data_IF_533715299118
#
_entry.id   IF_533715299118
#
_cell.length_a   1.000
_cell.length_b   1.000
_cell.length_c   1.000
_cell.angle_alpha   90.00
_cell.angle_beta   90.00
_cell.angle_gamma   90.00
#
_symmetry.space_group_name_H-M   'P 1'
#
loop_
_entity.id
_entity.type
_entity.pdbx_description
1 polymer ?
#
# COMPACT_ATOMS: atom_id res chain seq x y z
N UNK A 1 -38.94 -7.14 9.74
CA UNK A 1 -38.01 -7.81 9.05
C UNK A 1 -37.13 -7.95 10.03
N UNK A 2 -36.87 -9.04 11.03
CA UNK A 2 -35.90 -9.15 11.35
C UNK A 2 -34.19 -9.77 11.11
N UNK A 3 -33.58 -9.56 11.15
CA UNK A 3 -32.38 -9.93 10.08
C UNK A 3 -31.43 -10.57 11.37
N UNK A 4 -30.74 -11.22 11.50
CA UNK A 4 -29.49 -12.12 12.25
C UNK A 4 -28.44 -12.19 11.13
N UNK A 5 -27.21 -11.59 11.98
CA UNK A 5 -25.74 -11.68 11.32
C UNK A 5 -24.52 -12.24 12.23
N UNK A 6 -24.33 -13.37 11.84
CA UNK A 6 -23.36 -14.26 12.89
C UNK A 6 -22.54 -14.52 11.75
N UNK A 7 -20.84 -14.33 12.02
CA UNK A 7 -19.59 -14.53 11.48
C UNK A 7 -18.32 -13.97 12.76
N UNK A 8 -17.04 -14.74 12.52
CA UNK A 8 -16.06 -14.71 12.84
C UNK A 8 -15.75 -13.56 12.30
N UNK A 9 -14.84 -12.26 12.59
CA UNK A 9 -14.81 -10.98 12.16
C UNK A 9 -12.93 -11.60 11.18
N UNK A 10 -13.06 -10.63 10.53
CA UNK A 10 -11.52 -10.88 9.28
C UNK A 10 -10.49 -10.06 9.17
N UNK A 11 -10.67 -9.14 8.38
CA UNK A 11 -9.14 -8.50 8.53
C UNK A 11 -10.04 -7.09 8.87
N UNK A 12 -9.27 -6.31 9.87
CA UNK A 12 -9.88 -4.95 9.82
C UNK A 12 -9.74 -4.14 9.06
N UNK A 13 -10.88 -3.55 9.28
CA UNK A 13 -12.01 -2.44 8.19
C UNK A 13 -12.62 -3.02 7.03
N UNK A 14 -12.62 -4.48 6.60
CA UNK A 14 -12.74 -4.97 5.52
C UNK A 14 -13.81 -5.97 6.38
N UNK A 15 -13.61 -6.51 7.57
CA UNK A 15 -14.45 -7.24 8.12
C UNK A 15 -15.94 -7.15 7.81
N UNK A 16 -17.19 -7.70 6.78
CA UNK A 16 -18.51 -7.50 7.01
C UNK A 16 -19.36 -7.18 8.51
N UNK A 17 -18.75 -8.39 9.46
CA UNK A 17 -19.38 -8.55 10.68
C UNK A 17 -19.07 -7.47 11.68
N UNK A 18 -17.90 -7.24 11.66
CA UNK A 18 -17.09 -5.78 12.11
C UNK A 18 -17.77 -4.64 11.50
N UNK A 19 -17.63 -3.60 10.59
CA UNK A 19 -19.02 -3.02 9.97
C UNK A 19 -20.00 -3.05 10.42
N UNK A 20 -20.68 -3.77 10.69
CA UNK A 20 -22.20 -3.95 11.92
C UNK A 20 -21.85 -3.98 13.22
N UNK A 21 -21.10 -4.40 13.43
CA UNK A 21 -20.98 -4.38 14.69
C UNK A 21 -20.11 -2.90 15.33
N UNK A 22 -19.45 -2.43 14.50
CA UNK A 22 -19.80 -0.91 14.84
C UNK A 22 -20.34 0.42 14.88
N UNK A 23 -21.40 0.33 13.81
CA UNK A 23 -22.54 1.18 13.63
C UNK A 23 -23.58 0.72 14.68
N UNK A 24 -23.44 -0.79 15.44
CA UNK A 24 -24.27 -1.12 16.64
C UNK A 24 -24.27 -0.26 17.85
N UNK A 25 -25.05 -0.97 19.24
CA UNK A 25 -24.84 -0.71 20.31
C UNK A 25 -23.52 -1.48 20.91
N UNK A 26 -22.87 -2.43 20.34
CA UNK A 26 -21.50 -2.51 20.80
C UNK A 26 -21.58 -3.17 21.94
N UNK A 27 -22.47 -4.43 22.41
CA UNK A 27 -22.54 -5.05 23.25
C UNK A 27 -21.34 -5.81 23.40
N UNK A 28 -20.67 -5.60 24.46
CA UNK A 28 -20.17 -7.01 25.36
C UNK A 28 -20.68 -7.75 26.90
N UNK A 29 -20.13 -8.73 27.00
CA UNK A 29 -20.68 -9.89 28.41
C UNK A 29 -19.24 -9.26 29.46
N UNK A 30 -20.35 -9.12 30.34
CA UNK A 30 -19.85 -8.45 31.85
C UNK A 30 -19.92 -9.51 32.80
N UNK A 31 -18.97 -10.42 33.56
CA UNK A 31 -19.10 -11.03 34.83
C UNK A 31 -18.20 -10.84 35.44
N UNK A 32 -18.96 -11.13 36.60
CA UNK A 32 -18.54 -10.76 37.98
C UNK A 32 -17.47 -11.30 38.05
N UNK A 33 -16.05 -10.34 38.57
CA UNK A 33 -14.53 -11.28 39.39
C UNK A 33 -14.84 -11.95 40.53
N UNK A 34 -14.19 -13.10 40.90
CA UNK A 34 -14.64 -14.03 41.84
C UNK A 34 -13.60 -13.76 42.97
N UNK A 35 -12.75 -12.91 42.98
CA UNK A 35 -12.19 -12.24 44.08
C UNK A 35 -12.74 -11.05 44.71
N UNK A 36 -13.23 -10.38 43.59
CA UNK A 36 -14.28 -8.76 44.11
C UNK A 36 -15.70 -8.64 44.14
N UNK A 37 -15.82 -9.54 43.16
CA UNK A 37 -17.34 -9.34 42.60
C UNK A 37 -17.86 -8.16 41.58
N UNK A 38 -16.44 -7.47 41.27
CA UNK A 38 -16.76 -5.95 40.10
C UNK A 38 -16.92 -6.99 38.90
N UNK A 39 -17.34 -6.29 38.14
CA UNK A 39 -18.05 -6.61 36.31
C UNK A 39 -16.83 -6.50 35.88
N UNK A 40 -16.33 -7.72 35.07
CA UNK A 40 -15.39 -7.10 33.68
C UNK A 40 -15.96 -7.88 32.96
N UNK A 41 -15.24 -7.42 31.59
CA UNK A 41 -15.40 -8.10 30.35
C UNK A 41 -14.11 -8.82 30.34
N UNK A 42 -13.69 -10.33 29.52
CA UNK A 42 -12.58 -11.47 29.44
C UNK A 42 -12.00 -10.50 28.34
N UNK A 43 -10.40 -10.43 28.44
CA UNK A 43 -9.80 -10.22 27.39
C UNK A 43 -8.18 -10.90 27.74
N UNK A 44 -8.19 -11.14 26.05
CA UNK A 44 -6.91 -12.29 25.68
C UNK A 44 -5.85 -11.67 26.63
N UNK A 45 -5.36 -10.23 26.67
CA UNK A 45 -4.05 -9.48 27.52
C UNK A 45 -4.20 -9.87 29.06
N UNK A 46 -5.41 -10.27 29.40
CA UNK A 46 -4.92 -9.69 31.02
C UNK A 46 -5.27 -11.64 31.16
N UNK A 47 -4.96 -12.57 30.45
CA UNK A 47 -4.75 -13.92 30.60
C UNK A 47 -3.31 -13.80 30.76
N UNK A 48 -2.64 -14.64 32.28
CA UNK A 48 -1.75 -14.50 32.48
C UNK A 48 -0.76 -15.78 31.40
N UNK A 49 0.55 -16.21 30.70
CA UNK A 49 0.73 -17.12 30.12
C UNK A 49 2.03 -18.10 30.46
N UNK A 50 2.22 -17.69 31.99
CA UNK A 50 3.75 -18.30 31.93
C UNK A 50 3.58 -19.55 32.53
N UNK A 51 2.41 -20.15 33.01
CA UNK A 51 2.24 -21.39 33.45
C UNK A 51 1.41 -22.14 32.39
N UNK A 52 1.97 -22.58 31.18
CA UNK A 52 1.08 -23.17 29.78
C UNK A 52 0.03 -23.95 30.31
N UNK A 53 0.59 -24.85 31.91
CA UNK A 53 -0.66 -25.71 32.15
C UNK A 53 -1.70 -25.42 33.14
N UNK A 54 -1.01 -24.01 33.57
CA UNK A 54 -2.49 -23.65 34.47
C UNK A 54 -2.54 -22.32 34.33
N UNK A 55 -2.69 -21.63 33.00
CA UNK A 55 -2.96 -20.24 32.89
C UNK A 55 -4.02 -19.16 33.82
N UNK A 56 -3.59 -18.63 34.73
CA UNK A 56 -4.64 -17.77 35.27
C UNK A 56 -4.92 -16.50 34.75
N UNK A 57 -6.65 -16.01 35.10
CA UNK A 57 -6.53 -14.31 34.48
C UNK A 57 -6.52 -13.66 35.79
N UNK A 58 -5.94 -12.32 35.61
CA UNK A 58 -5.49 -11.26 35.90
C UNK A 58 -7.07 -10.22 36.30
N UNK A 59 -7.21 -9.96 37.26
CA UNK A 59 -8.73 -9.35 37.21
C UNK A 59 -8.13 -7.87 37.11
N UNK A 60 -8.90 -7.17 36.66
CA UNK A 60 -8.77 -6.10 35.38
C UNK A 60 -8.86 -4.60 36.27
N UNK A 61 -9.53 -5.43 38.04
CA UNK A 61 -10.32 -4.16 39.06
C UNK A 61 -8.86 -4.29 40.35
N UNK A 62 -8.67 -5.81 40.66
CA UNK A 62 -7.85 -5.63 42.11
C UNK A 62 -6.47 -6.79 41.47
N UNK A 63 -6.27 -6.82 40.33
CA UNK A 63 -4.93 -7.02 40.19
C UNK A 63 -4.58 -9.16 40.49
N UNK A 64 -5.53 -9.69 41.22
CA UNK A 64 -5.53 -11.05 42.44
C UNK A 64 -5.81 -11.63 41.18
N UNK A 65 -5.28 -13.28 40.64
CA UNK A 65 -4.74 -13.81 39.94
C UNK A 65 -6.56 -15.17 40.18
N UNK A 66 -6.70 -15.40 39.18
CA UNK A 66 -8.33 -16.39 39.33
C UNK A 66 -8.24 -17.87 38.02
N UNK A 67 -8.28 -18.72 38.39
CA UNK A 67 -8.28 -19.81 37.63
C UNK A 67 -9.49 -20.26 36.59
N UNK A 68 -9.62 -20.96 35.94
CA UNK A 68 -10.95 -21.31 35.24
C UNK A 68 -11.96 -21.90 35.85
N UNK A 69 -11.96 -22.89 36.73
CA UNK A 69 -13.07 -23.18 38.05
C UNK A 69 -13.67 -22.21 38.23
N UNK A 70 -13.51 -20.86 38.36
CA UNK A 70 -14.66 -19.54 38.27
C UNK A 70 -15.45 -19.66 37.44
N UNK A 71 -15.09 -20.58 36.34
CA UNK A 71 -15.81 -19.81 34.90
C UNK A 71 -17.67 -19.99 34.97
N UNK A 72 -17.63 -21.50 35.17
CA UNK A 72 -19.16 -21.55 35.11
C UNK A 72 -20.45 -20.43 36.29
N UNK A 73 -19.74 -19.86 37.16
CA UNK A 73 -20.38 -19.35 38.13
C UNK A 73 -20.48 -17.97 37.97
N UNK A 74 -19.05 -17.27 37.03
CA UNK A 74 -19.41 -16.14 36.78
C UNK A 74 -20.07 -15.89 35.32
N UNK A 75 -20.49 -16.63 34.72
CA UNK A 75 -21.16 -16.85 33.25
C UNK A 75 -22.19 -16.94 33.65
N UNK A 76 -23.13 -17.82 34.75
CA UNK A 76 -24.45 -17.54 34.97
C UNK A 76 -24.95 -16.19 35.21
N UNK A 77 -23.79 -15.64 36.15
CA UNK A 77 -23.75 -14.44 36.79
C UNK A 77 -23.43 -13.15 35.65
N UNK A 78 -23.23 -13.02 34.65
CA UNK A 78 -22.88 -12.65 33.47
C UNK A 78 -24.49 -11.58 32.88
N UNK A 79 -23.85 -10.45 32.29
CA UNK A 79 -24.93 -9.82 31.99
C UNK A 79 -24.55 -8.62 30.62
N UNK A 80 -24.80 -9.00 29.53
CA UNK A 80 -24.79 -8.11 28.69
C UNK A 80 -25.07 -6.10 28.62
N UNK A 81 -23.77 -5.22 28.49
CA UNK A 81 -23.53 -4.06 28.29
C UNK A 81 -23.28 -3.45 27.17
N UNK A 82 -24.45 -2.51 26.67
CA UNK A 82 -24.10 -1.77 25.74
C UNK A 82 -23.11 -0.63 25.87
N UNK A 83 -21.78 -0.71 24.75
CA UNK A 83 -20.48 0.39 25.17
C UNK A 83 -20.88 1.71 24.59
N UNK A 84 -22.04 1.90 23.51
CA UNK A 84 -22.46 2.67 22.64
C UNK A 84 -23.43 2.83 22.13
N UNK A 85 -24.44 4.10 22.36
CA UNK A 85 -25.48 4.68 21.84
C UNK A 85 -26.29 3.40 20.74
N UNK A 86 -24.76 3.47 19.14
CA UNK A 86 -25.60 2.86 18.17
C UNK A 86 -26.79 3.56 17.26
N UNK A 87 -26.82 3.10 16.22
CA UNK A 87 -28.01 3.42 15.57
C UNK A 87 -29.66 3.35 16.04
N UNK A 88 -29.17 2.68 17.49
CA UNK A 88 -30.71 2.74 17.66
C UNK A 88 -31.50 1.62 17.38
N UNK A 89 -31.28 0.56 16.42
CA UNK A 89 -31.92 -0.43 15.61
C UNK A 89 -31.55 -1.33 15.94
N UNK A 90 -29.59 -1.63 15.77
CA UNK A 90 -28.99 -2.73 15.63
C UNK A 90 -28.41 -3.02 16.96
N UNK A 91 -28.79 -3.92 17.60
CA UNK A 91 -27.89 -4.70 18.24
C UNK A 91 -26.82 -5.60 18.59
N UNK A 92 -25.59 -5.73 18.64
CA UNK A 92 -24.36 -5.64 17.83
C UNK A 92 -23.41 -6.45 19.66
N UNK A 93 -23.74 -8.00 19.33
CA UNK A 93 -22.64 -8.71 20.42
C UNK A 93 -21.16 -9.46 19.51
N UNK A 94 -20.16 -9.08 20.95
CA UNK A 94 -19.29 -9.83 20.29
C UNK A 94 -18.78 -10.48 22.28
N UNK A 95 -18.34 -12.05 21.45
CA UNK A 95 -18.06 -12.88 22.45
C UNK A 95 -16.60 -13.79 21.77
N UNK A 96 -15.52 -13.59 22.55
CA UNK A 96 -14.42 -14.73 22.63
C UNK A 96 -14.65 -15.57 23.06
N UNK A 97 -13.59 -16.66 22.91
CA UNK A 97 -13.11 -17.81 23.53
C UNK A 97 -13.27 -18.16 24.84
N UNK A 98 -13.07 -17.31 25.56
CA UNK A 98 -12.58 -17.23 26.97
C UNK A 98 -13.33 -17.39 27.75
N UNK A 99 -14.73 -16.85 26.64
CA UNK A 99 -16.12 -17.53 27.52
C UNK A 99 -16.73 -18.66 27.55
N UNK A 100 -15.61 -19.34 26.58
CA UNK A 100 -16.15 -20.53 26.34
C UNK A 100 -16.47 -21.70 27.71
N UNK A 101 -17.61 -22.43 27.72
CA UNK A 101 -17.88 -23.23 29.27
C UNK A 101 -17.05 -24.46 29.30
N UNK A 102 -16.89 -24.74 30.62
CA UNK A 102 -15.79 -25.97 30.81
C UNK A 102 -16.24 -26.70 29.76
N UNK A 103 -15.12 -28.00 29.94
CA UNK A 103 -15.23 -28.94 28.63
C UNK A 103 -15.29 -28.52 27.29
N UNK A 104 -15.56 -27.49 26.77
CA UNK A 104 -15.83 -27.27 25.32
C UNK A 104 -14.29 -26.46 24.72
N UNK A 105 -13.92 -25.59 25.68
CA UNK A 105 -12.45 -24.90 24.86
C UNK A 105 -11.99 -24.28 26.49
N UNK A 106 -10.79 -24.46 26.94
CA UNK A 106 -10.40 -24.58 28.01
C UNK A 106 -9.46 -22.81 27.79
N UNK A 107 -9.00 -22.40 28.69
CA UNK A 107 -8.11 -21.45 28.53
C UNK A 107 -6.40 -22.27 28.32
N UNK A 108 -6.16 -23.14 28.66
CA UNK A 108 -5.05 -24.10 28.79
C UNK A 108 -4.87 -24.47 27.14
N UNK A 109 -6.04 -24.98 26.64
CA UNK A 109 -6.12 -25.32 25.04
C UNK A 109 -6.25 -23.59 23.79
N UNK A 110 -6.70 -22.61 24.77
CA UNK A 110 -6.29 -21.37 24.22
C UNK A 110 -4.88 -21.16 23.96
N UNK A 111 -4.17 -21.50 25.01
CA UNK A 111 -3.06 -20.98 25.32
C UNK A 111 -1.73 -21.63 24.34
N UNK A 112 -2.02 -23.01 24.29
CA UNK A 112 -1.33 -24.00 23.62
C UNK A 112 -1.51 -23.53 21.99
N UNK A 113 -2.94 -23.48 21.50
CA UNK A 113 -2.97 -22.89 19.98
C UNK A 113 -2.61 -21.71 20.00
N UNK A 114 -2.71 -20.39 20.62
CA UNK A 114 -1.44 -19.03 20.26
C UNK A 114 -0.23 -19.44 20.17
N UNK A 115 0.54 -20.40 21.06
CA UNK A 115 1.68 -20.97 21.04
C UNK A 115 2.32 -21.61 19.78
N UNK A 116 1.18 -22.75 19.62
CA UNK A 116 1.57 -23.02 18.04
C UNK A 116 1.50 -22.15 16.72
N UNK A 117 0.97 -21.40 17.08
CA UNK A 117 0.81 -20.19 15.85
C UNK A 117 1.46 -18.93 15.75
N UNK A 118 2.27 -19.13 16.94
CA UNK A 118 3.40 -18.03 17.25
C UNK A 118 4.42 -17.70 15.84
N UNK A 119 4.83 -17.06 15.56
CA UNK A 119 5.61 -16.91 14.22
C UNK A 119 5.35 -17.63 12.75
N UNK A 120 3.73 -17.83 12.91
CA UNK A 120 3.00 -18.23 11.71
C UNK A 120 1.94 -17.31 11.49
N UNK A 121 1.81 -16.22 10.70
CA UNK A 121 0.94 -15.05 10.32
C UNK A 121 -0.74 -15.37 9.93
N UNK A 122 -0.55 -16.82 9.12
CA UNK A 122 -1.94 -17.26 8.96
C UNK A 122 -2.55 -17.83 10.41
N UNK A 123 -1.85 -18.79 10.71
CA UNK A 123 -2.34 -19.08 12.12
C UNK A 123 -2.32 -18.48 13.26
N UNK A 124 -2.01 -17.30 13.61
CA UNK A 124 -2.53 -16.17 14.53
C UNK A 124 -3.47 -15.55 13.88
N UNK A 125 -3.26 -15.34 12.87
CA UNK A 125 -4.63 -14.52 11.76
C UNK A 125 -6.06 -15.33 12.29
N UNK A 126 -5.70 -16.82 11.82
CA UNK A 126 -6.84 -17.78 12.46
C UNK A 126 -7.15 -17.50 13.60
N UNK A 127 -6.30 -17.34 14.88
CA UNK A 127 -6.19 -17.66 16.21
C UNK A 127 -7.48 -16.08 16.58
N UNK A 128 -6.93 -15.33 16.17
CA UNK A 128 -7.29 -13.91 16.32
C UNK A 128 -8.56 -13.77 16.33
N UNK A 129 -9.02 -14.12 14.62
CA UNK A 129 -10.28 -14.21 14.46
C UNK A 129 -11.21 -15.26 14.78
N UNK A 130 -11.25 -16.37 15.45
CA UNK A 130 -11.83 -17.68 15.66
C UNK A 130 -12.14 -17.91 17.02
N UNK A 131 -10.70 -17.45 17.70
CA UNK A 131 -10.80 -17.80 19.60
C UNK A 131 -11.11 -16.03 20.27
N UNK A 132 -10.41 -14.85 19.37
CA UNK A 132 -10.32 -13.62 19.81
C UNK A 132 -11.75 -12.75 19.42
N UNK A 133 -12.12 -13.27 18.83
CA UNK A 133 -13.38 -12.55 18.07
C UNK A 133 -12.87 -11.33 17.41
N UNK A 134 -11.85 -11.01 17.43
CA UNK A 134 -10.81 -9.54 17.03
C UNK A 134 -11.13 -9.73 15.38
N UNK A 135 -10.95 -8.55 14.83
CA UNK A 135 -10.01 -8.66 13.44
C UNK A 135 -9.03 -8.29 13.49
N UNK A 136 -8.46 -9.42 12.38
CA UNK A 136 -6.28 -9.02 12.53
C UNK A 136 -6.31 -8.22 12.06
N UNK A 137 -5.55 -7.36 12.54
CA UNK A 137 -3.91 -6.54 11.86
C UNK A 137 -2.91 -7.46 11.34
N UNK A 138 -2.28 -7.29 10.38
CA UNK A 138 -0.95 -7.41 9.69
C UNK A 138 0.05 -6.36 10.47
N UNK A 139 1.17 -6.59 11.14
CA UNK A 139 1.76 -6.41 12.05
C UNK A 139 2.54 -4.66 10.63
N UNK A 140 1.95 -5.63 9.39
CA UNK A 140 2.26 -4.84 8.32
C UNK A 140 1.66 -2.79 8.51
N UNK A 141 0.83 -2.91 9.52
CA UNK A 141 0.39 -1.40 9.71
C UNK A 141 1.21 -0.78 10.74
N UNK A 142 1.51 -1.55 11.56
CA UNK A 142 1.93 -0.40 12.69
C UNK A 142 2.92 0.18 12.57
N UNK A 143 3.94 -0.62 11.46
CA UNK A 143 5.79 -0.09 11.10
C UNK A 143 5.54 0.90 10.05
N UNK A 144 4.21 1.25 9.36
CA UNK A 144 4.05 2.11 8.33
C UNK A 144 3.34 2.59 8.60
N UNK A 145 2.51 3.47 9.88
CA UNK A 145 1.84 4.39 10.30
C UNK A 145 2.22 5.72 9.29
N UNK A 146 1.42 6.15 9.02
CA UNK A 146 1.89 7.81 8.32
C UNK A 146 3.07 9.06 9.61
N UNK A 147 2.20 8.82 10.46
CA UNK A 147 3.05 9.20 11.73
C UNK A 147 4.65 8.45 11.84
N UNK A 148 4.85 6.96 11.83
CA UNK A 148 6.10 6.68 11.14
C UNK A 148 7.10 6.82 10.42
N UNK A 149 6.31 7.46 9.27
CA UNK A 149 7.05 7.28 8.19
C UNK A 149 6.97 9.33 8.17
N UNK A 150 6.44 10.00 8.77
CA UNK A 150 6.21 11.70 9.35
C UNK A 150 7.93 11.43 9.89
N UNK A 151 8.93 10.60 10.63
CA UNK A 151 10.03 11.04 11.51
C UNK A 151 10.73 10.42 10.99
N UNK A 152 10.87 9.81 9.30
CA UNK A 152 11.55 9.41 8.44
C UNK A 152 12.21 10.37 7.59
N UNK A 153 11.57 11.58 7.15
CA UNK A 153 11.95 12.70 6.71
C UNK A 153 12.93 13.42 7.02
N UNK A 154 14.02 13.35 5.76
CA UNK A 154 15.29 13.68 5.61
C UNK A 154 15.25 15.30 5.54
N UNK A 155 16.83 16.24 5.63
CA UNK A 155 16.72 17.59 5.62
C UNK A 155 16.87 18.00 4.51
N UNK A 156 17.01 17.16 3.41
CA UNK A 156 16.60 17.62 1.58
C UNK A 156 15.34 18.28 1.45
N UNK A 157 15.57 19.20 0.72
CA UNK A 157 14.42 20.04 0.76
C UNK A 157 13.54 19.69 -0.57
N UNK A 158 12.47 19.75 -0.62
CA UNK A 158 11.50 19.59 -1.80
C UNK A 158 12.28 20.18 -3.55
N UNK A 159 11.68 19.52 -4.54
CA UNK A 159 12.40 19.65 -5.70
C UNK A 159 13.70 19.92 -5.63
N UNK A 160 14.71 19.35 -4.37
CA UNK A 160 16.44 19.14 -4.88
C UNK A 160 16.54 17.58 -4.77
N UNK A 161 17.85 17.49 -5.82
CA UNK A 161 18.31 15.92 -5.46
C UNK A 161 19.63 16.02 -4.82
N UNK A 162 19.51 15.56 -3.82
CA UNK A 162 20.50 14.92 -2.95
C UNK A 162 21.36 13.75 -3.23
N UNK A 163 22.44 14.19 -2.77
CA UNK A 163 24.15 13.14 -3.07
C UNK A 163 23.10 11.23 -3.11
N UNK A 164 23.83 10.84 -4.14
CA UNK A 164 23.17 9.70 -4.23
C UNK A 164 22.32 9.40 -5.64
N UNK A 165 21.85 10.39 -5.98
CA UNK A 165 20.57 10.43 -7.01
C UNK A 165 21.75 10.53 -8.74
N UNK A 166 20.95 9.65 -9.37
CA UNK A 166 21.75 9.23 -10.60
C UNK A 166 20.89 9.55 -11.86
N UNK A 167 19.42 9.58 -11.76
CA UNK A 167 18.19 10.18 -12.44
C UNK A 167 17.11 10.15 -11.86
N UNK A 168 16.00 10.71 -12.45
CA UNK A 168 14.77 11.21 -12.15
C UNK A 168 13.96 10.60 -13.39
N UNK A 169 12.53 9.96 -12.51
CA UNK A 169 11.68 9.43 -13.23
C UNK A 169 10.12 9.68 -12.92
N UNK A 170 8.97 10.13 -13.52
CA UNK A 170 7.90 10.77 -13.15
C UNK A 170 6.77 9.89 -13.50
N UNK A 171 6.02 9.36 -12.32
CA UNK A 171 4.50 9.07 -12.62
C UNK A 171 3.25 10.02 -12.75
N UNK A 172 2.97 9.72 -13.47
CA UNK A 172 1.29 10.69 -13.45
C UNK A 172 0.20 9.82 -13.52
N UNK A 173 -0.79 10.75 -12.70
CA UNK A 173 -1.92 9.60 -12.57
C UNK A 173 -3.14 10.85 -12.83
N UNK A 174 -4.25 10.07 -13.88
CA UNK A 174 -5.08 11.12 -14.66
C UNK A 174 -6.48 11.26 -13.57
N UNK A 175 -6.74 11.85 -13.01
CA UNK A 175 -8.18 12.22 -12.29
C UNK A 175 -9.03 13.23 -13.15
N UNK A 176 -10.33 13.49 -12.58
CA UNK A 176 -11.22 13.85 -13.60
C UNK A 176 -11.01 15.21 -13.41
N UNK A 177 -10.28 16.01 -12.59
CA UNK A 177 -10.30 17.25 -12.30
C UNK A 177 -8.67 17.50 -12.47
N UNK A 178 -7.77 16.89 -12.76
CA UNK A 178 -6.59 17.71 -12.31
C UNK A 178 -5.50 16.06 -12.79
N UNK A 179 -3.88 16.41 -12.88
CA UNK A 179 -2.89 15.33 -13.22
C UNK A 179 -2.14 15.44 -11.60
N UNK A 180 -2.20 14.38 -10.91
CA UNK A 180 -1.27 14.27 -10.05
C UNK A 180 0.21 13.26 -10.63
N UNK A 181 1.42 14.15 -10.19
CA UNK A 181 2.74 13.65 -10.92
C UNK A 181 3.78 13.60 -9.55
N UNK A 182 4.45 12.44 -9.37
CA UNK A 182 5.53 12.19 -8.30
C UNK A 182 6.66 12.24 -9.18
N UNK A 183 7.71 13.24 -8.80
CA UNK A 183 9.41 12.99 -9.17
C UNK A 183 10.05 12.25 -8.24
N UNK A 184 10.67 11.02 -8.84
CA UNK A 184 11.41 10.11 -7.73
C UNK A 184 12.58 10.09 -8.21
N UNK A 185 13.96 10.39 -7.42
CA UNK A 185 15.17 10.02 -7.85
C UNK A 185 15.60 8.78 -7.41
N UNK A 186 16.49 8.05 -7.83
CA UNK A 186 17.06 6.61 -7.96
C UNK A 186 18.24 6.84 -7.95
N UNK A 187 19.16 6.28 -7.10
CA UNK A 187 20.23 5.68 -6.79
C UNK A 187 20.88 4.67 -6.94
N UNK A 188 22.07 4.20 -6.63
CA UNK A 188 22.71 2.85 -6.76
C UNK A 188 21.80 1.89 -5.84
N UNK A 189 21.91 0.79 -6.42
CA UNK A 189 20.97 -0.61 -5.86
C UNK A 189 19.47 -0.37 -5.62
N UNK A 190 18.53 0.81 -6.67
CA UNK A 190 17.47 1.03 -6.57
C UNK A 190 17.10 1.81 -5.30
N UNK A 191 17.98 3.07 -4.69
CA UNK A 191 17.88 3.84 -3.60
C UNK A 191 16.95 4.72 -4.15
N UNK A 192 15.64 5.14 -3.71
CA UNK A 192 14.64 6.11 -3.86
C UNK A 192 14.50 7.11 -3.55
N UNK A 193 14.40 8.40 -4.04
CA UNK A 193 14.32 9.72 -3.37
C UNK A 193 13.34 10.72 -3.95
N UNK A 194 12.00 10.74 -3.10
CA UNK A 194 11.30 11.57 -3.44
C UNK A 194 11.46 13.32 -3.55
N UNK A 195 11.73 13.48 -4.74
CA UNK A 195 12.01 14.50 -5.36
C UNK A 195 11.01 15.93 -5.29
N UNK A 196 9.81 15.53 -5.77
CA UNK A 196 8.46 16.16 -5.79
C UNK A 196 7.29 15.76 -5.90
N UNK A 197 6.23 16.53 -5.72
CA UNK A 197 4.68 16.48 -6.29
C UNK A 197 4.12 16.85 -6.14
N UNK A 198 3.46 17.43 -7.28
CA UNK A 198 2.91 18.47 -7.33
C UNK A 198 1.42 17.85 -8.30
N UNK A 199 0.43 18.49 -7.60
CA UNK A 199 -1.47 18.78 -8.32
C UNK A 199 -1.26 19.15 -9.53
N UNK A 200 -1.56 19.20 -10.99
CA UNK A 200 -1.67 20.08 -11.77
C UNK A 200 -3.89 20.28 -12.37
N UNK A 201 -4.06 21.06 -11.39
CA UNK A 201 -5.67 21.66 -11.29
C UNK A 201 -6.21 21.87 -12.86
N UNK A 202 -7.28 20.93 -13.48
CA UNK A 202 -7.66 21.62 -14.64
C UNK A 202 -8.22 20.22 -14.68
N UNK A 203 -9.26 20.43 -16.39
CA UNK A 203 -9.89 19.28 -16.89
C UNK A 203 -8.91 18.47 -18.05
N UNK A 204 -8.80 17.38 -17.76
CA UNK A 204 -8.10 16.46 -18.65
C UNK A 204 -8.48 16.23 -20.11
N UNK A 205 -9.83 17.20 -20.20
CA UNK A 205 -10.40 17.30 -21.35
C UNK A 205 -10.05 17.86 -22.10
N UNK A 206 -9.18 19.43 -21.60
CA UNK A 206 -8.60 20.46 -22.53
C UNK A 206 -7.58 20.89 -22.25
N UNK A 207 -6.56 21.68 -23.07
CA UNK A 207 -4.99 21.37 -23.42
C UNK A 207 -4.29 22.11 -22.14
N UNK A 208 -4.77 23.32 -21.28
CA UNK A 208 -4.55 24.01 -20.53
C UNK A 208 -3.46 22.93 -19.14
N UNK A 209 -3.77 21.83 -18.67
CA UNK A 209 -3.71 20.82 -17.77
C UNK A 209 -2.15 20.25 -18.73
N UNK A 210 -2.51 20.07 -19.86
CA UNK A 210 -1.32 19.17 -20.38
C UNK A 210 -0.47 20.12 -20.73
N UNK A 211 -0.60 21.28 -20.79
CA UNK A 211 1.00 22.21 -20.84
C UNK A 211 1.49 22.80 -19.79
N UNK A 212 0.80 22.96 -18.68
CA UNK A 212 1.20 22.56 -16.98
C UNK A 212 2.11 21.63 -16.98
N UNK A 213 1.48 19.70 -17.38
CA UNK A 213 2.13 19.24 -17.33
C UNK A 213 3.53 19.25 -18.06
N UNK A 214 3.55 19.51 -19.29
CA UNK A 214 4.54 19.75 -20.02
C UNK A 214 6.05 20.63 -19.77
N UNK A 215 5.57 21.75 -18.78
CA UNK A 215 6.36 22.51 -18.03
C UNK A 215 7.21 21.39 -16.81
N UNK A 216 6.22 20.57 -15.99
CA UNK A 216 6.83 19.42 -15.60
C UNK A 216 7.63 18.69 -16.08
N UNK A 217 7.37 17.95 -17.03
CA UNK A 217 8.19 17.15 -17.42
C UNK A 217 9.55 17.50 -17.71
N UNK A 218 9.76 19.16 -18.28
CA UNK A 218 10.62 19.82 -18.95
C UNK A 218 11.41 20.16 -17.64
N UNK A 219 11.10 20.35 -16.06
CA UNK A 219 11.84 20.23 -14.94
C UNK A 219 12.91 20.43 -14.83
N UNK A 220 13.84 21.31 -14.80
CA UNK A 220 15.09 20.76 -14.19
C UNK A 220 15.41 20.89 -12.69
N UNK A 221 15.90 20.11 -11.61
CA UNK A 221 15.73 19.53 -10.68
C UNK A 221 17.60 19.77 -10.19
N UNK A 222 17.99 21.29 -9.38
CA UNK A 222 19.07 21.13 -8.88
C UNK A 222 19.74 19.79 -8.30
N UNK A 223 20.88 19.36 -8.17
CA UNK A 223 21.70 18.33 -7.64
C UNK A 223 22.63 18.84 -6.77
N UNK A 224 23.08 18.29 -5.45
CA UNK A 224 24.26 18.95 -4.34
C UNK A 224 25.19 19.08 -5.10
N UNK A 225 25.52 18.94 -5.93
CA UNK A 225 26.51 18.53 -6.84
C UNK A 225 27.29 19.69 -7.82
N UNK A 226 26.03 20.77 -7.95
CA UNK A 226 25.35 21.84 -8.41
C UNK A 226 25.31 21.60 -9.96
N UNK A 227 25.01 19.92 -10.64
CA UNK A 227 24.41 19.75 -11.47
C UNK A 227 22.60 20.19 -11.80
N UNK A 228 22.34 19.94 -12.95
CA UNK A 228 20.86 19.77 -12.97
C UNK A 228 20.51 18.37 -13.33
N UNK A 229 19.47 17.82 -12.84
CA UNK A 229 18.87 16.65 -13.80
C UNK A 229 17.18 16.66 -14.36
N UNK A 230 16.81 16.08 -15.57
CA UNK A 230 15.51 16.57 -15.69
C UNK A 230 15.28 14.98 -15.85
N UNK A 231 13.63 14.84 -15.45
CA UNK A 231 13.35 13.25 -15.94
C UNK A 231 13.57 12.70 -17.22
N UNK A 232 13.81 11.34 -17.07
CA UNK A 232 14.35 10.55 -18.49
C UNK A 232 13.31 10.25 -19.21
N UNK A 233 12.25 9.24 -18.13
CA UNK A 233 10.71 8.87 -18.58
C UNK A 233 10.04 9.32 -17.36
N UNK A 234 8.70 9.83 -18.10
CA UNK A 234 7.50 10.35 -17.74
C UNK A 234 6.91 9.01 -17.62
N UNK A 235 6.14 8.32 -16.69
CA UNK A 235 4.69 7.42 -17.22
C UNK A 235 3.70 7.82 -16.87
N UNK A 236 2.52 7.43 -17.81
CA UNK A 236 1.08 8.56 -17.54
C UNK A 236 0.22 7.57 -17.66
N UNK A 237 -0.84 7.32 -16.85
CA UNK A 237 -1.36 5.72 -16.43
C UNK A 237 -2.84 6.25 -17.41
N UNK A 238 -3.37 5.26 -18.47
CA UNK A 238 -4.11 5.39 -19.17
C UNK A 238 -5.46 4.68 -18.96
N UNK A 239 -5.55 3.94 -17.63
CA UNK A 239 -6.39 2.85 -17.39
C UNK A 239 -8.00 3.92 -16.76
N UNK A 240 -8.18 5.38 -17.03
CA UNK A 240 -9.01 6.00 -16.94
C UNK A 240 -10.12 6.51 -17.13
N UNK A 241 -10.30 7.44 -17.17
CA UNK A 241 -11.80 8.28 -18.38
C UNK A 241 -11.03 8.64 -19.62
N UNK A 242 -9.58 9.60 -19.11
CA UNK A 242 -8.89 10.38 -20.41
C UNK A 242 -7.75 9.23 -21.18
N UNK A 243 -8.18 8.28 -21.64
CA UNK A 243 -7.31 7.45 -22.30
C UNK A 243 -7.00 7.72 -23.56
N UNK A 244 -8.22 8.94 -24.27
CA UNK A 244 -7.26 8.98 -25.28
C UNK A 244 -6.54 10.47 -25.41
N UNK A 245 -6.88 11.34 -24.33
CA UNK A 245 -5.70 12.42 -24.29
C UNK A 245 -4.70 12.21 -23.84
N UNK A 246 -4.18 10.62 -23.10
CA UNK A 246 -2.91 10.12 -22.59
C UNK A 246 -2.47 9.65 -23.95
N UNK A 247 -3.05 9.38 -25.01
CA UNK A 247 -2.55 8.33 -25.84
C UNK A 247 -2.01 9.42 -27.04
N UNK A 248 -2.51 10.42 -27.29
CA UNK A 248 -2.00 11.61 -27.97
C UNK A 248 -1.45 12.02 -27.47
N UNK A 249 -0.87 12.72 -25.93
CA UNK A 249 0.12 13.00 -25.71
C UNK A 249 0.96 12.81 -25.04
N UNK A 250 1.28 11.56 -25.13
CA UNK A 250 2.58 10.11 -25.17
C UNK A 250 3.28 10.02 -26.27
N UNK A 251 2.26 10.34 -27.20
CA UNK A 251 2.22 9.67 -28.75
C UNK A 251 3.32 10.92 -28.92
N UNK A 252 3.12 12.31 -28.76
CA UNK A 252 3.15 13.85 -29.35
C UNK A 252 4.86 13.85 -28.60
N UNK A 253 4.53 13.74 -27.24
CA UNK A 253 6.13 13.70 -26.32
C UNK A 253 6.94 12.39 -26.52
N UNK A 254 6.81 11.27 -26.71
CA UNK A 254 7.91 10.13 -27.22
C UNK A 254 9.06 10.49 -27.06
N UNK A 255 9.50 11.71 -27.62
CA UNK A 255 11.08 11.65 -27.74
C UNK A 255 11.60 12.44 -26.74
N UNK A 256 10.77 12.95 -26.19
CA UNK A 256 10.69 13.15 -24.33
C UNK A 256 10.35 12.48 -23.45
N UNK A 257 10.43 11.30 -23.74
CA UNK A 257 10.42 9.82 -22.69
C UNK A 257 9.47 9.65 -21.99
N UNK A 258 8.37 10.32 -22.56
CA UNK A 258 6.84 10.19 -22.22
C UNK A 258 6.31 9.23 -22.81
N UNK A 259 5.57 7.98 -21.67
CA UNK A 259 5.06 6.45 -22.14
C UNK A 259 3.60 6.47 -21.44
N UNK A 260 2.54 6.14 -22.19
CA UNK A 260 1.23 5.42 -21.60
C UNK A 260 1.72 4.18 -21.01
N UNK A 261 1.27 4.25 -19.92
CA UNK A 261 0.94 3.01 -19.05
C UNK A 261 0.00 2.36 -18.85
N UNK A 262 -0.75 1.30 -18.60
CA UNK A 262 -1.68 0.90 -17.93
C UNK A 262 -1.73 -0.50 -17.01
N UNK A 263 -2.12 0.06 -15.87
CA UNK A 263 -2.29 -0.90 -14.98
C UNK A 263 -2.90 -2.42 -15.32
N UNK A 264 -2.82 -4.01 -14.84
CA UNK A 264 -3.03 -4.88 -14.99
C UNK A 264 -3.26 -5.58 -13.72
N UNK A 265 -4.36 -6.38 -13.61
CA UNK A 265 -5.11 -6.81 -12.26
C UNK A 265 -4.87 -8.44 -11.87
N UNK A 266 -3.68 -8.55 -13.02
CA UNK A 266 -3.27 -9.77 -12.76
C UNK A 266 -2.05 -10.10 -11.95
N UNK A 267 -2.07 -11.48 -10.76
CA UNK A 267 -0.74 -11.38 -10.21
C UNK A 267 0.52 -11.87 -10.95
N UNK A 268 1.52 -11.68 -10.38
CA UNK A 268 3.01 -11.95 -10.71
C UNK A 268 3.46 -11.41 -12.42
N UNK A 269 2.31 -10.40 -12.35
CA UNK A 269 2.81 -9.56 -13.95
C UNK A 269 4.34 -8.36 -13.69
N UNK A 270 5.36 -9.16 -14.98
CA UNK A 270 6.39 -8.07 -14.51
C UNK A 270 5.98 -6.64 -14.18
N UNK A 271 6.94 -5.81 -13.53
CA UNK A 271 6.54 -4.59 -13.64
C UNK A 271 6.36 -3.38 -14.92
N UNK A 272 7.22 -4.11 -15.29
CA UNK A 272 6.74 -3.24 -17.11
C UNK A 272 6.77 -4.66 -17.57
N UNK A 273 5.48 -4.65 -18.93
CA UNK A 273 5.42 -5.56 -19.84
C UNK A 273 5.62 -4.59 -21.86
N UNK A 274 6.04 -5.70 -22.48
CA UNK A 274 6.01 -5.66 -23.76
C UNK A 274 4.99 -4.69 -23.88
N UNK A 275 5.55 -3.36 -24.86
CA UNK A 275 4.15 -2.77 -25.15
C UNK A 275 3.12 -3.15 -25.95
N UNK A 276 2.20 -2.90 -26.27
CA UNK A 276 0.45 -3.25 -27.70
C UNK A 276 0.81 -1.32 -28.06
N UNK A 277 0.27 -1.76 -29.56
CA UNK A 277 0.15 -0.92 -30.51
C UNK A 277 -1.70 -0.70 -30.23
N UNK A 278 -2.23 0.63 -30.16
CA UNK A 278 -3.50 0.91 -29.69
C UNK A 278 -4.15 2.13 -30.37
N UNK A 279 -5.19 2.41 -30.99
CA UNK A 279 -5.99 3.13 -31.78
C UNK A 279 -5.72 4.32 -30.72
N UNK A 280 -6.01 5.40 -31.52
CA UNK A 280 -5.82 6.94 -30.54
C UNK A 280 -6.97 7.21 -31.17
N UNK A 281 -8.34 7.78 -30.49
CA UNK A 281 -9.28 8.25 -31.23
C UNK A 281 -9.92 9.10 -30.73
N UNK A 282 -10.03 10.16 -31.60
CA UNK A 282 -9.94 12.01 -31.59
C UNK A 282 -11.52 12.54 -31.25
N UNK A 283 -12.04 12.35 -30.50
CA UNK A 283 -13.65 12.44 -29.84
C UNK A 283 -13.89 13.72 -30.83
N UNK A 284 -13.11 14.90 -30.95
CA UNK A 284 -13.58 16.12 -31.74
C UNK A 284 -13.76 16.42 -33.20
N UNK A 285 -13.22 15.32 -33.46
CA UNK A 285 -12.92 15.10 -35.17
C UNK A 285 -13.41 13.83 -35.95
N UNK A 286 -14.22 12.66 -35.25
CA UNK A 286 -14.31 11.47 -35.63
C UNK A 286 -13.51 10.46 -36.47
N UNK A 287 -12.11 11.01 -35.87
CA UNK A 287 -11.32 10.55 -36.35
C UNK A 287 -10.31 9.79 -35.75
N UNK A 288 -9.76 8.38 -35.98
CA UNK A 288 -8.84 7.25 -35.77
C UNK A 288 -7.03 7.06 -35.94
N UNK A 289 -6.44 7.06 -35.35
CA UNK A 289 -5.18 6.78 -35.99
C UNK A 289 -5.16 5.35 -35.27
N UNK A 290 -4.84 4.54 -36.65
CA UNK A 290 -5.38 2.88 -36.32
C UNK A 290 -3.60 2.93 -35.38
N UNK A 291 -3.35 2.20 -34.21
CA UNK A 291 -2.25 1.49 -34.08
C UNK A 291 -1.53 2.52 -34.02
N UNK A 292 -1.65 4.04 -33.77
CA UNK A 292 -0.75 5.08 -33.38
C UNK A 292 -0.19 5.40 -32.21
N UNK A 293 -0.69 4.63 -30.88
CA UNK A 293 -0.43 4.86 -29.71
C UNK A 293 0.30 3.21 -29.08
N UNK A 294 1.30 3.61 -28.27
CA UNK A 294 2.15 2.99 -27.71
C UNK A 294 1.20 2.50 -26.39
N UNK A 295 0.94 1.44 -25.70
CA UNK A 295 0.88 1.47 -24.63
C UNK A 295 1.10 0.18 -23.82
N UNK A 296 2.11 0.39 -22.06
CA UNK A 296 2.79 -0.67 -21.76
C UNK A 296 2.01 -0.83 -20.37
N UNK A 297 1.63 -2.44 -20.23
CA UNK A 297 1.18 -3.39 -19.18
C UNK A 297 1.77 -3.35 -18.63
N UNK A 298 1.30 -2.58 -17.26
CA UNK A 298 2.25 -3.13 -15.64
C UNK A 298 1.57 -3.45 -14.65
N UNK A 299 2.75 -4.48 -14.29
CA UNK A 299 2.13 -5.50 -12.67
C UNK A 299 2.16 -4.64 -11.58
N UNK A 300 0.69 -4.30 -11.67
CA UNK A 300 0.87 -3.31 -10.60
C UNK A 300 0.51 -3.46 -9.15
N UNK A 301 0.42 -5.29 -8.57
CA UNK A 301 0.69 -5.75 -7.53
C UNK A 301 2.07 -6.39 -7.52
N UNK A 302 2.77 -6.21 -8.37
CA UNK A 302 4.53 -6.86 -8.35
C UNK A 302 5.35 -5.69 -7.78
N UNK A 303 4.60 -4.33 -8.45
CA UNK A 303 5.21 -3.15 -8.06
C UNK A 303 4.89 -2.82 -6.47
N UNK A 304 3.42 -2.89 -6.08
CA UNK A 304 3.16 -2.43 -4.92
C UNK A 304 3.82 -3.69 -4.00
N UNK A 305 4.22 -4.67 -4.24
CA UNK A 305 4.69 -5.60 -3.48
C UNK A 305 6.51 -5.33 -2.62
N UNK A 306 7.28 -5.03 -4.11
CA UNK A 306 7.99 -4.37 -3.86
C UNK A 306 8.16 -3.23 -3.35
N UNK A 307 7.38 -2.16 -3.47
CA UNK A 307 7.59 -1.03 -3.00
C UNK A 307 7.20 -0.92 -1.38
N UNK A 308 6.27 -1.60 -1.19
CA UNK A 308 5.74 -1.82 0.10
C UNK A 308 6.85 -2.79 1.20
N UNK A 309 7.06 -3.78 0.61
CA UNK A 309 8.19 -4.88 1.11
C UNK A 309 10.32 -3.31 1.29
N UNK A 310 10.27 -2.64 0.61
CA UNK A 310 11.22 -1.65 0.50
C UNK A 310 10.70 -0.21 1.88
N UNK A 311 9.39 0.08 2.26
CA UNK A 311 9.22 1.11 2.84
C UNK A 311 9.80 0.57 3.96
N UNK A 312 9.53 -0.97 4.12
CA UNK A 312 9.73 -1.35 6.03
C UNK A 312 11.29 -1.79 6.21
N UNK A 313 12.39 -0.74 5.14
CA UNK A 313 13.33 -1.15 5.30
C UNK A 313 13.84 0.28 5.84
N UNK A 314 14.54 0.22 7.38
CA UNK A 314 14.98 1.29 8.35
C UNK A 314 16.27 1.84 8.30
N UNK A 315 17.26 0.99 7.25
CA UNK A 315 18.62 0.93 7.38
C UNK A 315 18.67 2.07 5.83
N UNK A 316 19.56 3.34 6.06
CA UNK A 316 19.97 4.05 5.24
C UNK A 316 21.01 3.77 4.62
N UNK A 317 21.02 3.83 2.96
CA UNK A 317 22.33 2.87 2.07
C UNK A 317 22.08 1.77 1.94
N UNK A 318 20.95 1.01 2.57
CA UNK A 318 21.07 -0.45 1.88
C UNK A 318 19.65 -0.07 1.03
N UNK A 319 20.33 -1.30 0.07
CA UNK A 319 18.89 -1.35 -1.18
C UNK A 319 17.92 -1.31 -1.09
N UNK A 320 17.44 -0.29 -1.96
CA UNK A 320 15.91 -0.02 -1.97
C UNK A 320 15.65 0.69 -1.15
N UNK A 321 16.34 1.47 -0.21
CA UNK A 321 15.64 2.23 0.87
C UNK A 321 15.11 3.49 0.28
N UNK A 322 14.34 4.19 1.26
CA UNK A 322 13.32 4.90 0.33
C UNK A 322 13.50 6.69 1.47
N UNK A 323 14.05 7.33 0.75
CA UNK A 323 13.84 8.73 1.33
C UNK A 323 12.93 9.81 0.70
N UNK A 324 12.58 10.60 2.09
CA UNK A 324 11.24 11.62 1.83
C UNK A 324 11.65 12.91 2.53
N UNK A 325 11.43 13.85 1.68
CA UNK A 325 12.04 15.39 1.81
C UNK A 325 11.28 15.59 3.11
N UNK A 326 12.21 16.92 3.84
CA UNK A 326 12.12 17.65 5.17
C UNK A 326 10.14 17.81 4.88
N UNK A 327 9.79 18.89 4.11
CA UNK A 327 8.71 19.27 3.61
C UNK A 327 7.19 18.22 3.38
N UNK A 328 7.50 16.61 3.13
CA UNK A 328 6.64 15.45 2.90
C UNK A 328 5.63 15.72 3.76
N UNK A 329 4.25 15.77 3.70
CA UNK A 329 3.29 15.83 4.29
C UNK A 329 2.65 14.94 4.92
N UNK A 330 1.77 14.72 5.95
CA UNK A 330 1.08 13.44 6.74
C UNK A 330 -0.06 12.99 5.65
N UNK A 331 -0.34 13.98 4.59
CA UNK A 331 -1.21 13.45 3.93
C UNK A 331 -0.82 12.47 2.63
N UNK A 332 0.90 13.00 2.33
CA UNK A 332 0.88 11.96 1.45
C UNK A 332 1.25 10.55 1.75
N UNK A 333 1.75 10.62 3.24
CA UNK A 333 2.10 9.31 3.67
C UNK A 333 0.75 8.40 3.71
N UNK A 334 0.04 9.10 4.59
CA UNK A 334 -1.58 8.41 4.34
C UNK A 334 -1.79 7.94 2.69
N UNK A 335 -1.58 8.78 1.91
CA UNK A 335 -2.22 7.96 0.57
C UNK A 335 -0.62 6.87 0.13
N UNK A 336 0.28 6.80 0.49
CA UNK A 336 1.37 6.06 0.15
C UNK A 336 1.11 4.87 0.94
N UNK A 337 0.20 4.80 2.03
CA UNK A 337 -0.46 3.94 2.77
C UNK A 337 -1.53 3.41 2.73
N UNK A 338 -2.35 4.28 2.05
CA UNK A 338 -3.68 4.05 2.17
C UNK A 338 -4.39 2.45 1.71
N UNK A 339 -4.02 1.31 0.87
CA UNK A 339 -3.90 0.07 0.41
C UNK A 339 -3.20 -0.81 1.34
N UNK A 340 -3.57 -1.72 1.70
CA UNK A 340 -3.48 -3.00 1.83
C UNK A 340 -3.55 -4.63 1.13
N UNK A 341 -2.68 -5.47 1.17
CA UNK A 341 -3.46 -6.81 0.36
C UNK A 341 -3.89 -7.86 2.03
N UNK A 342 -5.01 -7.95 1.16
CA UNK A 342 -6.13 -9.28 2.15
C UNK A 342 -6.21 -9.99 1.17
N UNK A 343 -6.23 -11.81 1.76
CA UNK A 343 -6.81 -12.94 1.06
C UNK A 343 -7.86 -12.71 0.36
N UNK A 344 -7.85 -12.88 -0.56
CA UNK A 344 -9.51 -12.81 -1.68
C UNK A 344 -9.66 -14.18 -1.92
N UNK A 345 -10.54 -15.35 -1.60
CA UNK A 345 -11.16 -16.38 -2.62
C UNK A 345 -11.06 -16.43 -3.80
N UNK A 346 -10.43 -17.24 -4.79
CA UNK A 346 -10.53 -16.59 -6.47
C UNK A 346 -11.79 -17.82 -6.81
N UNK A 347 -11.93 -17.65 -7.82
CA UNK A 347 -13.20 -18.36 -8.66
C UNK A 347 -13.12 -19.73 -8.59
N UNK A 348 -12.03 -19.87 -8.70
CA UNK A 348 -11.24 -21.68 -8.17
C UNK A 348 -11.23 -22.05 -6.93
N UNK A 349 -11.39 -20.87 -5.84
CA UNK A 349 -11.06 -21.61 -4.66
C UNK A 349 -10.01 -21.64 -4.27
N UNK A 350 -9.25 -21.06 -4.81
CA UNK A 350 -7.62 -20.54 -4.08
C UNK A 350 -7.75 -19.29 -3.05
N UNK A 351 -6.77 -19.18 -1.74
CA UNK A 351 -6.23 -17.73 -1.71
C UNK A 351 -5.39 -16.88 -2.23
N UNK A 352 -6.00 -15.87 -2.73
CA UNK A 352 -5.52 -15.17 -3.89
C UNK A 352 -4.94 -13.83 -3.01
N UNK A 353 -3.76 -12.75 -2.92
CA UNK A 353 -3.58 -12.15 -2.34
C UNK A 353 -3.95 -10.79 -3.30
N UNK A 354 -4.61 -9.74 -2.83
CA UNK A 354 -4.97 -8.29 -3.52
C UNK A 354 -5.08 -7.40 -2.91
N UNK A 355 -4.67 -5.99 -3.44
CA UNK A 355 -4.70 -5.07 -2.88
C UNK A 355 -6.05 -4.33 -3.42
N UNK A 356 -6.19 -3.79 -1.85
CA UNK A 356 -8.20 -3.17 -1.22
C UNK A 356 -7.12 -2.00 -0.52
N UNK A 357 -8.24 -0.53 -0.96
CA UNK A 357 -8.41 0.53 -0.13
C UNK A 357 -9.81 0.88 0.12
N UNK A 358 -9.67 1.77 1.37
CA UNK A 358 -11.56 1.90 1.73
C UNK A 358 -11.65 2.93 0.50
N UNK A 359 -13.63 2.97 0.17
CA UNK A 359 -13.52 3.85 -0.95
C UNK A 359 -13.42 5.60 -0.55
N UNK A 360 -12.95 5.74 0.57
CA UNK A 360 -13.35 7.09 0.90
C UNK A 360 -11.59 7.62 1.00
N UNK A 361 -11.05 6.92 0.80
CA UNK A 361 -9.21 7.21 1.27
C UNK A 361 -8.71 7.25 -0.42
N UNK A 362 -7.82 8.36 -0.91
CA UNK A 362 -7.06 8.55 -1.38
C UNK A 362 -6.04 8.24 -1.50
N UNK A 363 -5.69 7.78 -2.89
CA UNK A 363 -4.39 6.67 -3.16
C UNK A 363 -3.46 7.22 -4.51
N UNK A 364 -3.58 8.29 -4.90
CA UNK A 364 -2.88 8.84 -6.01
C UNK A 364 -1.09 8.96 -6.08
N UNK A 365 -0.97 9.16 -4.88
CA UNK A 365 0.65 9.38 -4.11
C UNK A 365 1.25 7.97 -4.46
N UNK A 366 0.54 6.79 -4.16
CA UNK A 366 0.79 5.43 -4.18
C UNK A 366 1.06 5.43 -5.73
N UNK A 367 0.02 5.53 -6.23
CA UNK A 367 -0.14 4.96 -7.78
C UNK A 367 0.62 6.13 -8.94
N UNK A 368 1.30 7.39 -8.54
CA UNK A 368 2.12 7.92 -8.90
C UNK A 368 3.54 7.24 -8.32
N UNK A 369 3.75 6.90 -7.58
CA UNK A 369 5.14 6.60 -7.36
C UNK A 369 4.95 4.95 -7.70
N UNK A 370 4.13 4.06 -7.99
CA UNK A 370 4.01 2.64 -8.93
C UNK A 370 4.70 3.08 -10.21
N UNK A 371 4.00 4.12 -10.75
CA UNK A 371 4.22 4.71 -12.44
C UNK A 371 5.69 5.36 -12.32
N UNK A 372 5.96 5.77 -11.40
CA UNK A 372 7.65 5.92 -11.58
C UNK A 372 8.39 4.88 -11.14
N UNK A 373 8.22 4.11 -10.42
CA UNK A 373 8.91 3.23 -10.43
C UNK A 373 8.75 2.11 -11.77
N UNK A 374 8.10 1.86 -12.46
CA UNK A 374 7.94 1.39 -13.51
C UNK A 374 8.60 2.03 -14.27
N UNK A 375 8.65 2.90 -14.46
CA UNK A 375 9.87 4.36 -15.40
C UNK A 375 10.66 4.03 -15.17
N UNK A 376 11.19 3.82 -14.24
CA UNK A 376 12.50 3.61 -13.56
C UNK A 376 13.07 2.11 -14.16
N UNK A 377 12.11 0.94 -13.66
CA UNK A 377 12.51 -0.32 -14.69
C UNK A 377 12.44 -0.31 -16.32
N UNK A 378 11.79 0.48 -16.65
CA UNK A 378 11.59 0.37 -17.99
C UNK A 378 13.09 1.31 -18.45
N UNK A 379 13.59 2.66 -17.86
CA UNK A 379 15.15 3.14 -17.80
C UNK A 379 15.86 2.05 -18.28
N UNK A 380 16.25 1.21 -16.80
CA UNK A 380 17.41 0.71 -16.85
C UNK A 380 17.34 -0.58 -17.46
N UNK A 381 16.52 -0.98 -17.91
CA UNK A 381 15.86 -2.26 -19.25
C UNK A 381 16.87 -1.83 -20.47
N UNK A 382 17.36 -1.13 -20.74
CA UNK A 382 18.20 -0.62 -21.90
C UNK A 382 19.80 -0.98 -21.50
N UNK A 383 20.33 -1.09 -20.32
CA UNK A 383 21.48 -1.19 -19.82
C UNK A 383 21.73 -2.99 -19.50
N UNK A 384 23.03 -2.86 -19.00
CA UNK A 384 23.67 -4.74 -18.50
C UNK A 384 23.42 -4.59 -17.29
N UNK A 385 22.39 -5.69 -16.96
CA UNK A 385 21.96 -5.84 -15.20
C UNK A 385 22.89 -5.41 -14.50
N UNK A 386 23.41 -6.41 -15.24
CA UNK A 386 25.24 -6.79 -13.89
C UNK A 386 26.03 -5.42 -13.47
N UNK A 387 25.86 -4.12 -14.82
CA UNK A 387 26.53 -2.89 -14.44
C UNK A 387 25.76 -2.35 -14.58
N UNK A 388 24.41 -2.08 -14.74
CA UNK A 388 23.83 -0.97 -14.55
C UNK A 388 24.01 0.55 -14.02
N UNK A 389 24.19 0.25 -12.43
CA UNK A 389 24.41 0.99 -11.80
C UNK A 389 25.64 1.93 -11.77
N UNK A 390 26.88 1.07 -12.17
CA UNK A 390 28.39 1.66 -12.44
C UNK A 390 28.31 2.18 -13.31
N UNK A 391 27.70 1.64 -14.86
CA UNK A 391 27.09 2.74 -15.60
C UNK A 391 26.72 3.63 -15.98
N UNK A 392 25.83 3.87 -15.22
CA UNK A 392 25.06 5.35 -14.77
C UNK A 392 25.67 6.26 -13.82
N UNK A 393 26.72 5.47 -12.49
CA UNK A 393 27.89 5.98 -12.33
C UNK A 393 28.94 7.25 -13.20
N UNK A 394 28.93 6.67 -14.02
CA UNK A 394 29.85 6.96 -14.34
C UNK A 394 29.39 8.03 -15.77
N UNK A 395 28.58 7.73 -15.96
CA UNK A 395 27.36 8.64 -16.77
C UNK A 395 27.17 9.91 -16.25
N UNK A 396 26.91 9.68 -14.89
CA UNK A 396 26.76 10.97 -14.15
C UNK A 396 27.85 11.85 -13.46
N UNK A 397 29.45 10.85 -13.49
CA UNK A 397 30.71 11.67 -13.43
C UNK A 397 31.35 12.22 -14.47
N UNK A 398 30.60 12.23 -15.55
CA UNK A 398 31.48 12.25 -16.79
C UNK A 398 31.20 13.88 -17.24
N UNK A 399 32.56 14.47 -16.91
CA UNK A 399 32.72 16.42 -17.27
C UNK A 399 31.63 16.93 -18.52
N UNK A 400 31.50 15.78 -19.68
CA UNK A 400 30.94 16.44 -21.01
C UNK A 400 29.64 16.01 -20.85
N UNK A 401 29.03 15.91 -19.67
CA UNK A 401 27.11 15.92 -19.74
C UNK A 401 27.05 17.13 -19.13
N UNK A 402 27.59 18.36 -19.22
CA UNK A 402 26.67 19.21 -18.70
C UNK A 402 25.92 20.26 -19.83
N UNK A 403 25.98 19.45 -20.66
CA UNK A 403 24.90 20.07 -21.68
C UNK A 403 24.01 18.36 -22.10
N UNK A 404 22.61 18.50 -21.54
CA UNK A 404 21.81 17.35 -21.96
C UNK A 404 21.35 16.24 -21.55
N UNK A 405 20.78 15.94 -20.84
CA UNK A 405 20.59 14.47 -20.13
C UNK A 405 20.02 13.97 -21.76
N UNK A 406 20.33 12.88 -21.73
CA UNK A 406 20.21 11.81 -23.28
C UNK A 406 18.67 11.23 -23.35
N UNK A 407 17.87 11.92 -22.73
CA UNK A 407 16.22 11.70 -23.12
C UNK A 407 16.23 10.26 -23.97
N UNK A 408 15.93 9.02 -23.25
CA UNK A 408 15.99 7.74 -24.00
C UNK A 408 15.08 7.83 -25.32
N UNK A 409 15.88 7.48 -26.25
CA UNK A 409 15.21 7.17 -27.42
C UNK A 409 14.35 6.22 -27.28
N UNK A 410 12.74 6.20 -27.51
CA UNK A 410 12.31 4.89 -27.53
C UNK A 410 12.10 4.00 -28.52
N UNK A 411 13.07 3.60 -28.92
CA UNK A 411 13.11 2.45 -29.72
C UNK A 411 12.22 0.99 -29.77
N UNK A 412 11.75 0.49 -30.94
CA UNK A 412 11.41 -0.43 -30.01
C UNK A 412 12.28 -1.87 -30.51
N UNK A 413 12.57 -1.87 -29.53
CA UNK A 413 13.49 -2.88 -29.58
C UNK A 413 12.90 -4.86 -30.08
N UNK A 414 13.52 -5.65 -31.10
CA UNK A 414 12.99 -6.56 -31.47
C UNK A 414 12.59 -7.95 -30.01
N UNK A 415 12.25 -8.79 -30.98
CA UNK A 415 11.80 -9.25 -29.80
C UNK A 415 12.23 -10.46 -29.04
N UNK A 416 13.56 -10.99 -29.63
CA UNK A 416 14.62 -11.17 -28.62
C UNK A 416 15.51 -10.59 -27.07
N UNK A 417 15.45 -8.88 -27.29
CA UNK A 417 16.07 -8.34 -26.19
C UNK A 417 15.31 -8.30 -24.94
N UNK A 418 13.72 -8.58 -24.87
CA UNK A 418 12.97 -8.36 -23.78
C UNK A 418 13.03 -9.86 -22.96
N UNK A 419 13.17 -10.73 -23.38
CA UNK A 419 13.01 -12.43 -22.81
C UNK A 419 14.17 -12.44 -21.71
N UNK A 420 15.07 -11.86 -21.59
CA UNK A 420 16.82 -11.88 -21.00
C UNK A 420 16.86 -11.31 -19.55
N UNK A 421 15.35 -10.39 -19.00
CA UNK A 421 15.37 -9.23 -18.23
C UNK A 421 14.82 -9.54 -16.83
N UNK A 422 13.69 -10.71 -16.76
CA UNK A 422 13.46 -11.60 -15.71
C UNK A 422 13.79 -13.04 -15.11
#
# INVERSE_FOLDING_TARGET
KKILLTSTPTIKDFSRIENEYLTSDQRLYFVPAPCCGKYQDLRWKQLQKDDEKNPKYKCIHCGELFDETHKTKMLRMGEWRAMKEGDGVTAGFRLNGLYSPLGWLSWVEMLHEFNKAKGDAPLIKTFVNTRLAETFETDYVSAMSAEGLLKRCESYEQATCPEGVLFLTQGVDCQIDRLEVSTWGWGKGEEAFLIDHVQLWGDPHQADVWKQLQIVINQQYEHENGTSLVPVISAIDSGGLHTSEVYQFAREKVAQGVIAIKGQSQPNKPAIGRPTRVDINFRKVNKAIKKGGLVYPLGVDTIKNTLMGRLKNNKIGSNGYIHFHASTSEEYFKQITAERQILKTSKTGFQVPVWVKKATTRNECLDTWVYSYAAMCFYISRFNRNTVWEQLEKQFNEPNNVDKPKRATIRTKSKKDFVNFW
#
